data_IF_184317274690
#
_entry.id   IF_184317274690
#
_cell.length_a   1.000
_cell.length_b   1.000
_cell.length_c   1.000
_cell.angle_alpha   90.00
_cell.angle_beta   90.00
_cell.angle_gamma   90.00
#
_symmetry.space_group_name_H-M   'P 1'
#
loop_
_entity.id
_entity.type
_entity.pdbx_description
1 polymer ?
#
# COMPACT_ATOMS: atom_id res chain seq x y z
N UNK A 1 -29.55 -7.91 10.35
CA UNK A 1 -28.72 -9.23 10.27
C UNK A 1 -27.74 -8.71 11.27
N UNK A 2 -26.97 -10.19 11.64
CA UNK A 2 -26.06 -9.70 12.87
C UNK A 2 -24.73 -10.86 12.30
N UNK A 3 -23.63 -10.81 12.71
CA UNK A 3 -22.38 -11.74 12.18
C UNK A 3 -21.74 -11.25 10.82
N UNK A 4 -21.21 -12.13 10.40
CA UNK A 4 -20.73 -12.10 9.27
C UNK A 4 -21.60 -11.23 8.11
N UNK A 5 -22.75 -11.74 7.90
CA UNK A 5 -23.67 -11.00 6.74
C UNK A 5 -23.61 -9.62 7.29
N UNK A 6 -23.69 -8.85 8.47
CA UNK A 6 -23.77 -7.29 8.29
C UNK A 6 -22.37 -7.00 8.56
N UNK A 7 -21.59 -7.51 8.74
CA UNK A 7 -20.02 -6.93 8.98
C UNK A 7 -19.61 -7.34 7.11
N UNK A 8 -20.56 -8.25 5.94
CA UNK A 8 -20.25 -8.28 4.74
C UNK A 8 -21.00 -6.99 4.29
N UNK A 9 -22.24 -6.96 4.93
CA UNK A 9 -23.09 -5.21 4.19
C UNK A 9 -22.62 -4.35 4.34
N UNK A 10 -22.05 -3.81 5.65
CA UNK A 10 -20.59 -2.41 6.47
C UNK A 10 -19.91 -2.31 4.93
N UNK A 11 -18.97 -4.04 4.35
CA UNK A 11 -17.89 -3.69 3.75
C UNK A 11 -18.63 -3.75 2.62
N UNK A 12 -19.17 -4.23 1.87
CA UNK A 12 -20.24 -3.77 1.07
C UNK A 12 -20.46 -2.15 0.85
N UNK A 13 -21.20 -1.67 1.47
CA UNK A 13 -21.65 -0.61 1.22
C UNK A 13 -20.53 1.03 1.53
N UNK A 14 -19.32 -0.07 2.30
CA UNK A 14 -18.41 1.08 2.89
C UNK A 14 -16.81 0.35 2.31
N UNK A 15 -16.09 0.00 0.92
CA UNK A 15 -15.00 -0.59 0.11
C UNK A 15 -14.00 -0.45 1.22
N UNK A 16 -14.19 1.00 1.99
CA UNK A 16 -12.64 1.05 2.59
C UNK A 16 -12.49 0.78 3.82
N UNK A 17 -13.26 -0.27 4.50
CA UNK A 17 -13.35 -1.31 5.37
C UNK A 17 -13.39 -2.42 4.87
N UNK A 18 -12.74 -2.58 3.83
CA UNK A 18 -12.57 -3.90 3.04
C UNK A 18 -11.32 -4.45 4.15
N UNK A 19 -11.14 -4.49 5.31
CA UNK A 19 -9.94 -4.88 5.96
C UNK A 19 -10.10 -6.32 6.39
N UNK A 20 -8.63 -7.07 5.55
CA UNK A 20 -8.84 -8.35 5.88
C UNK A 20 -7.43 -8.79 6.12
N UNK A 21 -6.88 -9.93 6.52
CA UNK A 21 -5.84 -10.82 7.07
C UNK A 21 -5.16 -11.02 5.81
N UNK A 22 -4.02 -10.79 5.49
CA UNK A 22 -3.07 -11.38 4.48
C UNK A 22 -2.74 -12.85 4.94
N UNK A 23 -2.64 -13.06 6.21
CA UNK A 23 -1.93 -14.11 5.85
C UNK A 23 -0.60 -14.73 5.78
N UNK A 24 0.17 -13.96 5.85
CA UNK A 24 1.60 -13.95 5.06
C UNK A 24 2.21 -14.67 5.62
N UNK A 25 2.11 -15.23 7.00
CA UNK A 25 3.49 -16.44 7.81
C UNK A 25 2.37 -17.97 7.28
N UNK A 26 1.19 -17.92 6.88
CA UNK A 26 0.73 -19.14 6.60
C UNK A 26 1.35 -19.25 4.79
N UNK A 27 1.13 -18.36 4.18
CA UNK A 27 1.35 -18.25 2.90
C UNK A 27 3.05 -18.59 2.11
N UNK A 28 3.56 -17.69 3.53
CA UNK A 28 5.01 -17.99 3.31
C UNK A 28 5.44 -19.71 3.92
N UNK A 29 4.50 -20.22 4.40
CA UNK A 29 4.70 -21.60 5.41
C UNK A 29 4.24 -22.58 3.98
N UNK A 30 3.32 -22.34 3.27
CA UNK A 30 2.32 -22.71 2.11
C UNK A 30 3.71 -23.37 1.02
N UNK A 31 3.99 -22.02 0.62
CA UNK A 31 5.59 -22.00 -0.41
C UNK A 31 6.45 -22.78 -0.09
N UNK A 32 7.02 -22.44 1.15
CA UNK A 32 7.98 -23.51 1.74
C UNK A 32 7.90 -25.19 1.69
N UNK A 33 6.53 -25.61 2.03
CA UNK A 33 6.12 -26.99 1.91
C UNK A 33 5.88 -27.39 0.28
N UNK A 34 5.30 -26.39 -0.48
CA UNK A 34 5.59 -26.97 -2.01
C UNK A 34 7.14 -26.58 -2.82
N UNK A 35 7.68 -25.60 -1.98
CA UNK A 35 9.67 -26.02 -2.44
C UNK A 35 9.98 -27.10 -1.83
N UNK A 36 9.70 -27.81 -0.86
CA UNK A 36 10.17 -29.16 -0.10
C UNK A 36 9.93 -30.42 -1.35
N UNK A 37 8.50 -29.86 -1.22
CA UNK A 37 7.36 -31.36 -2.22
C UNK A 37 8.56 -31.38 -3.72
N UNK A 38 8.63 -29.88 -4.18
CA UNK A 38 9.30 -29.97 -5.20
C UNK A 38 10.87 -30.21 -5.54
N UNK A 39 10.99 -30.31 -4.58
CA UNK A 39 13.01 -30.78 -4.75
C UNK A 39 13.11 -32.75 -4.08
N UNK A 40 11.90 -32.96 -3.46
CA UNK A 40 12.20 -34.32 -3.51
C UNK A 40 11.56 -34.99 -5.09
N UNK A 41 10.56 -34.49 -5.31
CA UNK A 41 9.83 -34.64 -6.86
C UNK A 41 11.32 -34.53 -7.78
N UNK A 42 12.23 -33.30 -7.55
CA UNK A 42 13.32 -33.39 -8.87
C UNK A 42 14.57 -34.45 -8.37
N UNK A 43 14.57 -34.20 -7.21
CA UNK A 43 15.82 -35.66 -6.70
C UNK A 43 15.59 -36.76 -7.21
N UNK A 44 14.05 -37.27 -6.87
CA UNK A 44 13.35 -38.58 -8.07
C UNK A 44 13.56 -38.42 -9.16
N UNK A 45 13.29 -37.51 -9.74
CA UNK A 45 13.54 -37.67 -11.16
C UNK A 45 14.72 -38.18 -11.67
N UNK A 46 15.76 -36.65 -11.25
CA UNK A 46 17.13 -36.61 -11.43
C UNK A 46 17.66 -38.62 -11.54
N UNK A 47 17.28 -39.25 -9.93
CA UNK A 47 17.10 -40.24 -9.55
C UNK A 47 16.48 -41.91 -11.03
N UNK A 48 15.94 -41.51 -11.56
CA UNK A 48 15.09 -42.39 -12.58
C UNK A 48 15.80 -41.63 -13.85
N UNK A 49 15.99 -40.47 -14.01
CA UNK A 49 16.73 -40.26 -15.36
C UNK A 49 17.97 -40.99 -15.56
N UNK A 50 19.12 -40.97 -14.15
CA UNK A 50 20.33 -41.69 -14.26
C UNK A 50 20.27 -43.14 -14.31
N UNK A 51 18.93 -43.62 -13.36
CA UNK A 51 18.62 -45.19 -13.62
C UNK A 51 18.36 -45.56 -15.20
N UNK A 52 17.22 -44.80 -15.73
CA UNK A 52 17.05 -44.88 -17.38
C UNK A 52 18.29 -44.75 -18.18
N UNK A 53 19.24 -44.13 -17.82
CA UNK A 53 20.57 -43.72 -18.69
C UNK A 53 21.37 -45.04 -18.86
N UNK A 54 21.36 -45.50 -17.80
CA UNK A 54 22.20 -46.72 -16.84
C UNK A 54 21.58 -48.16 -17.76
N UNK A 55 20.41 -48.13 -17.74
CA UNK A 55 19.76 -49.70 -18.38
C UNK A 55 20.53 -50.09 -19.65
N UNK A 56 20.26 -51.30 -19.62
CA UNK A 56 21.21 -52.10 -20.67
C UNK A 56 19.83 -52.03 -21.78
N UNK A 57 18.50 -51.64 -21.73
CA UNK A 57 17.52 -52.04 -22.79
C UNK A 57 17.79 -50.18 -23.52
N UNK A 58 18.19 -50.28 -24.77
CA UNK A 58 18.26 -49.57 -25.84
C UNK A 58 16.46 -48.21 -25.71
N UNK A 59 15.67 -49.01 -25.60
CA UNK A 59 14.61 -48.48 -25.88
C UNK A 59 14.43 -47.38 -24.55
N UNK A 60 14.67 -47.99 -23.02
CA UNK A 60 15.19 -46.91 -22.04
C UNK A 60 15.84 -45.98 -22.32
N UNK A 61 17.44 -46.45 -22.51
CA UNK A 61 17.94 -45.29 -23.03
C UNK A 61 17.43 -43.86 -23.82
N UNK A 62 16.69 -44.33 -24.35
CA UNK A 62 16.25 -43.31 -25.60
C UNK A 62 15.32 -42.84 -25.14
N UNK A 63 14.54 -42.97 -23.88
CA UNK A 63 13.35 -42.31 -23.75
C UNK A 63 14.27 -40.91 -22.51
N UNK A 64 15.42 -40.70 -22.13
CA UNK A 64 15.95 -39.71 -21.78
C UNK A 64 16.27 -38.64 -23.39
N UNK A 65 16.25 -39.01 -24.56
CA UNK A 65 16.64 -38.40 -25.83
C UNK A 65 15.19 -38.16 -27.02
N UNK A 66 14.34 -39.12 -25.83
CA UNK A 66 13.02 -39.28 -27.17
C UNK A 66 11.73 -39.34 -26.21
N UNK A 67 11.28 -37.70 -26.58
CA UNK A 67 9.66 -37.96 -25.49
C UNK A 67 8.67 -38.96 -25.76
N UNK A 68 8.48 -39.27 -27.48
CA UNK A 68 7.61 -40.20 -27.62
C UNK A 68 7.58 -41.55 -27.05
N UNK A 69 9.06 -41.74 -27.03
CA UNK A 69 9.51 -42.90 -25.80
C UNK A 69 8.95 -42.85 -24.19
N UNK A 70 9.59 -41.43 -24.12
CA UNK A 70 8.88 -41.29 -22.68
C UNK A 70 7.87 -41.23 -22.29
N UNK A 71 6.85 -40.66 -22.81
CA UNK A 71 5.24 -40.28 -22.62
C UNK A 71 4.85 -41.82 -22.85
N UNK A 72 5.01 -42.77 -23.82
CA UNK A 72 4.19 -44.31 -23.92
C UNK A 72 4.68 -45.27 -22.99
N UNK A 73 5.97 -45.17 -22.32
CA UNK A 73 6.07 -45.79 -20.77
C UNK A 73 5.18 -45.65 -19.89
N UNK A 74 4.15 -45.98 -20.05
CA UNK A 74 2.99 -46.25 -19.56
C UNK A 74 2.61 -47.26 -18.57
N UNK A 75 3.92 -47.45 -18.16
CA UNK A 75 3.61 -48.60 -16.41
C UNK A 75 3.48 -47.84 -15.89
N UNK A 76 1.97 -48.20 -15.06
CA UNK A 76 1.29 -47.78 -14.11
C UNK A 76 1.84 -47.94 -12.80
N UNK A 77 3.32 -48.28 -12.81
CA UNK A 77 4.41 -47.86 -11.79
C UNK A 77 4.48 -46.76 -11.20
N UNK A 78 4.26 -46.50 -9.75
CA UNK A 78 4.71 -45.38 -9.14
C UNK A 78 5.92 -45.42 -9.08
N UNK A 79 6.81 -44.57 -9.32
CA UNK A 79 8.08 -43.81 -9.50
C UNK A 79 9.12 -44.13 -11.19
N UNK A 80 8.14 -44.11 -11.89
CA UNK A 80 8.72 -44.14 -13.34
C UNK A 80 9.14 -42.21 -13.58
N UNK A 81 9.68 -41.71 -14.51
CA UNK A 81 10.36 -40.45 -15.31
C UNK A 81 9.42 -40.31 -15.12
N UNK A 82 8.20 -40.13 -16.22
CA UNK A 82 7.25 -39.69 -16.51
C UNK A 82 6.13 -39.34 -15.99
N UNK A 83 5.93 -40.34 -14.58
CA UNK A 83 5.04 -40.21 -13.74
C UNK A 83 5.51 -38.94 -12.48
N UNK A 84 6.47 -38.95 -12.47
CA UNK A 84 7.22 -37.83 -11.34
C UNK A 84 7.25 -37.25 -12.56
N UNK A 85 7.74 -36.32 -13.55
CA UNK A 85 7.44 -35.42 -14.38
C UNK A 85 6.13 -35.20 -14.69
N UNK A 86 5.22 -35.77 -14.42
CA UNK A 86 3.60 -35.19 -14.45
C UNK A 86 3.66 -34.82 -13.10
N UNK A 87 3.88 -35.48 -11.70
CA UNK A 87 3.47 -35.14 -11.21
C UNK A 87 3.95 -33.42 -10.50
N UNK A 88 5.88 -33.47 -10.48
CA UNK A 88 6.27 -32.31 -10.69
C UNK A 88 5.35 -31.15 -11.87
N UNK A 89 4.98 -31.33 -12.48
CA UNK A 89 4.41 -30.27 -13.25
C UNK A 89 3.46 -29.58 -12.99
N UNK A 90 2.26 -30.36 -12.24
CA UNK A 90 1.40 -29.77 -11.15
C UNK A 90 1.87 -29.09 -9.93
N UNK A 91 2.91 -29.44 -9.52
CA UNK A 91 2.94 -29.04 -8.20
C UNK A 91 4.08 -28.02 -8.52
N UNK A 92 4.66 -27.54 -9.39
CA UNK A 92 5.57 -26.50 -9.74
C UNK A 92 3.92 -25.56 -10.51
N UNK A 93 3.13 -25.91 -11.42
CA UNK A 93 2.31 -24.84 -11.52
C UNK A 93 1.44 -24.34 -10.34
N UNK A 94 1.22 -25.20 -9.34
CA UNK A 94 0.37 -24.53 -7.79
C UNK A 94 1.53 -23.55 -7.46
N UNK A 95 2.62 -24.14 -7.22
CA UNK A 95 4.19 -23.63 -6.86
C UNK A 95 4.01 -22.12 -7.34
N UNK A 96 3.93 -21.95 -8.73
CA UNK A 96 3.73 -20.30 -9.71
C UNK A 96 3.05 -20.08 -9.21
N UNK A 97 1.59 -20.22 -9.04
CA UNK A 97 0.57 -19.68 -8.83
C UNK A 97 0.78 -18.82 -7.58
N UNK A 98 1.13 -19.51 -6.69
CA UNK A 98 0.78 -19.07 -5.35
C UNK A 98 1.52 -18.31 -4.60
N UNK A 99 3.12 -18.13 -5.83
CA UNK A 99 4.06 -17.16 -5.55
C UNK A 99 3.49 -15.87 -5.98
N UNK A 100 2.91 -15.92 -7.82
CA UNK A 100 2.33 -14.57 -8.16
C UNK A 100 1.32 -14.36 -6.83
N UNK A 101 0.51 -15.05 -6.36
CA UNK A 101 -0.82 -14.49 -5.65
C UNK A 101 -0.30 -13.86 -4.44
N UNK A 102 1.25 -14.14 -3.88
CA UNK A 102 1.86 -13.76 -2.54
C UNK A 102 2.26 -12.42 -2.96
N UNK A 103 3.12 -12.06 -4.68
CA UNK A 103 3.48 -11.01 -4.88
C UNK A 103 1.76 -10.06 -4.78
N UNK A 104 1.00 -10.42 -5.57
CA UNK A 104 -0.05 -9.42 -5.87
C UNK A 104 -0.40 -8.98 -3.91
N UNK A 105 -0.70 -9.82 -3.33
CA UNK A 105 -0.99 -9.80 -1.66
C UNK A 105 -0.15 -8.41 -1.00
N UNK A 106 1.48 -8.95 -1.59
CA UNK A 106 2.53 -7.57 -1.06
C UNK A 106 2.29 -6.13 -1.54
N UNK A 107 1.63 -6.29 -2.63
CA UNK A 107 0.79 -4.58 -3.14
C UNK A 107 -0.30 -4.21 -2.92
N UNK A 108 -0.81 -4.64 -2.10
CA UNK A 108 -2.03 -4.11 -1.22
C UNK A 108 -1.47 -3.72 0.07
N UNK A 109 -2.23 -1.80 0.12
CA UNK A 109 -1.69 -1.25 1.01
C UNK A 109 -2.43 -1.78 2.48
N UNK A 110 -1.27 -0.86 3.65
CA UNK A 110 -1.97 -1.47 4.87
C UNK A 110 -3.31 -0.44 5.01
N UNK A 111 -4.18 -1.44 6.35
CA UNK A 111 -5.03 -0.49 6.61
C UNK A 111 -4.69 0.65 7.29
N UNK A 112 -5.60 2.00 6.93
CA UNK A 112 -5.86 3.28 7.86
C UNK A 112 -6.07 2.73 9.74
N UNK A 113 -5.65 3.82 10.03
CA UNK A 113 -5.59 3.49 11.67
C UNK A 113 -6.85 3.56 12.19
N UNK A 114 -7.69 5.28 10.98
CA UNK A 114 -9.04 5.30 11.06
C UNK A 114 -10.14 4.69 10.63
N UNK A 115 -9.94 3.90 9.53
CA UNK A 115 -10.59 3.23 8.84
C UNK A 115 -10.47 1.63 9.83
N UNK A 116 -9.49 1.11 10.65
CA UNK A 116 -9.00 0.42 11.82
C UNK A 116 -9.69 0.65 12.90
N UNK A 117 -9.74 2.02 13.64
CA UNK A 117 -10.22 1.91 14.48
C UNK A 117 -11.87 2.65 14.12
N UNK A 118 -12.51 2.09 13.55
CA UNK A 118 -14.09 2.44 13.02
C UNK A 118 -14.86 1.31 12.87
N UNK A 119 -14.26 0.45 12.34
CA UNK A 119 -14.62 -1.55 12.44
C UNK A 119 -13.90 -2.10 13.62
N UNK A 120 -13.24 -1.96 14.39
CA UNK A 120 -13.11 -2.19 15.79
C UNK A 120 -14.15 -1.96 16.45
N UNK A 121 -14.52 -0.38 16.21
CA UNK A 121 -15.13 0.08 17.29
C UNK A 121 -17.21 -0.66 16.85
N UNK A 122 -17.33 -0.55 15.53
CA UNK A 122 -18.41 -1.08 15.11
C UNK A 122 -18.31 -2.60 15.02
N UNK A 123 -17.45 -3.59 15.23
CA UNK A 123 -17.18 -4.88 15.77
C UNK A 123 -17.50 -4.89 17.04
N UNK A 124 -16.81 -3.93 18.07
CA UNK A 124 -17.27 -4.32 19.26
C UNK A 124 -18.40 -3.53 20.05
N UNK A 125 -19.28 -2.66 19.62
CA UNK A 125 -20.53 -1.72 19.25
C UNK A 125 -21.50 -2.97 20.11
N UNK A 126 -22.43 -3.18 20.93
CA UNK A 126 -23.68 -4.17 21.09
C UNK A 126 -24.80 -3.37 19.99
N UNK A 127 -25.19 -2.11 19.67
CA UNK A 127 -25.97 -1.57 19.16
C UNK A 127 -25.78 -1.99 17.68
N UNK A 128 -24.36 -1.68 16.86
CA UNK A 128 -24.33 -1.47 15.60
C UNK A 128 -23.57 -3.00 15.00
N UNK A 129 -23.01 -3.82 15.73
CA UNK A 129 -22.58 -4.50 15.68
C UNK A 129 -23.19 -6.42 16.06
N UNK A 130 -23.73 -6.13 17.56
CA UNK A 130 -24.19 -6.82 18.22
C UNK A 130 -23.16 -8.12 18.33
N UNK A 131 -22.01 -7.88 18.53
CA UNK A 131 -21.12 -8.58 18.86
C UNK A 131 -20.58 -9.74 17.56
N UNK A 132 -20.26 -8.95 15.97
CA UNK A 132 -20.68 -9.68 15.42
C UNK A 132 -19.65 -10.78 14.99
N UNK A 133 -18.89 -10.81 15.75
CA UNK A 133 -18.05 -12.54 15.56
C UNK A 133 -17.80 -13.03 16.72
N UNK A 134 -18.16 -13.98 16.76
CA UNK A 134 -18.09 -14.73 18.37
C UNK A 134 -17.44 -16.27 17.65
N UNK A 135 -15.68 -16.03 17.91
CA UNK A 135 -15.16 -16.97 18.03
C UNK A 135 -13.32 -16.38 18.03
N UNK A 136 -12.86 -17.16 17.34
CA UNK A 136 -11.25 -17.31 17.38
C UNK A 136 -11.03 -15.94 16.61
N UNK A 137 -11.51 -15.60 15.60
CA UNK A 137 -10.98 -14.47 14.86
C UNK A 137 -11.82 -13.39 15.30
N UNK A 138 -12.45 -13.14 16.46
CA UNK A 138 -13.17 -12.13 16.92
C UNK A 138 -11.87 -10.87 17.23
N UNK A 139 -10.68 -11.30 17.23
CA UNK A 139 -9.52 -10.13 17.31
C UNK A 139 -9.01 -10.11 16.73
N UNK A 140 -8.92 -10.56 15.36
CA UNK A 140 -8.21 -10.25 14.09
C UNK A 140 -7.82 -8.90 13.90
N UNK A 141 -8.82 -8.14 13.65
CA UNK A 141 -8.67 -6.50 13.69
C UNK A 141 -8.46 -6.15 14.83
N UNK A 142 -8.70 -6.32 16.16
CA UNK A 142 -7.84 -5.84 17.33
C UNK A 142 -6.48 -5.98 17.50
N UNK A 143 -5.41 -6.97 16.73
CA UNK A 143 -4.33 -7.25 17.20
C UNK A 143 -3.55 -6.25 15.95
N UNK A 144 -4.28 -5.88 14.90
CA UNK A 144 -3.91 -5.25 14.31
C UNK A 144 -2.09 -5.50 13.18
N UNK A 145 -1.84 -6.77 13.38
CA UNK A 145 -0.84 -7.23 12.64
C UNK A 145 -1.65 -8.48 11.39
N UNK A 146 -0.90 -7.96 10.54
CA UNK A 146 -1.23 -8.71 8.42
C UNK A 146 -2.05 -8.16 8.22
N UNK A 147 -2.45 -7.12 8.41
CA UNK A 147 -4.08 -6.66 7.76
C UNK A 147 -3.69 -6.46 6.78
N UNK A 148 -4.37 -6.05 5.17
CA UNK A 148 -4.72 -5.32 4.08
C UNK A 148 -5.94 -4.95 4.05
N UNK A 149 -5.51 -3.84 3.26
CA UNK A 149 -7.14 -3.30 2.31
C UNK A 149 -7.48 -3.25 1.10
N UNK A 150 -8.63 -3.84 1.05
CA UNK A 150 -8.97 -3.88 -0.60
C UNK A 150 -8.61 -2.98 -1.92
N UNK A 151 -8.98 -1.61 -1.12
CA UNK A 151 -9.31 -0.40 -1.93
C UNK A 151 -8.29 0.52 -0.56
N UNK A 152 -7.40 1.12 -1.23
CA UNK A 152 -6.46 2.16 -0.25
C UNK A 152 -7.59 3.26 -0.06
N UNK A 153 -7.65 4.27 1.26
CA UNK A 153 -8.01 5.43 1.22
C UNK A 153 -7.79 6.56 0.49
N UNK A 154 -8.41 7.30 -0.88
CA UNK A 154 -7.59 8.17 -1.84
C UNK A 154 -6.82 9.12 -1.25
N UNK A 155 -6.62 9.49 0.34
CA UNK A 155 -5.81 10.37 1.01
C UNK A 155 -4.60 9.39 0.96
N UNK A 156 -4.21 8.37 0.77
CA UNK A 156 -2.91 7.81 1.10
C UNK A 156 -1.70 8.43 0.00
N UNK A 157 -1.97 9.20 -1.12
CA UNK A 157 -1.13 9.83 -1.91
C UNK A 157 -0.21 11.19 -1.54
N UNK A 158 -1.24 12.19 -0.36
CA UNK A 158 -0.49 13.59 -0.45
C UNK A 158 -0.23 13.40 0.86
N UNK A 159 1.43 13.49 1.06
CA UNK A 159 1.73 14.17 2.47
C UNK A 159 1.35 15.41 3.16
N UNK A 160 1.20 16.16 1.81
CA UNK A 160 0.27 17.13 2.27
C UNK A 160 -0.53 17.56 3.16
N UNK A 161 -2.07 16.66 2.63
CA UNK A 161 -3.44 16.62 3.37
C UNK A 161 -3.30 15.98 4.55
N UNK A 162 -2.31 14.99 4.67
CA UNK A 162 -2.07 14.64 6.34
C UNK A 162 -1.00 15.30 7.18
N UNK A 163 -0.65 16.62 6.33
CA UNK A 163 0.02 17.62 7.41
C UNK A 163 -0.93 18.69 8.04
N UNK A 164 -1.37 19.22 6.42
CA UNK A 164 -3.45 19.90 6.86
C UNK A 164 -3.74 19.53 7.71
N UNK A 165 -4.43 18.18 7.58
CA UNK A 165 -5.15 17.81 9.02
C UNK A 165 -4.62 17.69 9.94
N UNK A 166 -3.12 17.20 10.09
CA UNK A 166 -2.58 17.57 12.04
C UNK A 166 -2.90 18.62 12.14
N UNK A 167 -2.38 19.76 11.10
CA UNK A 167 -1.83 21.27 11.66
C UNK A 167 -2.91 22.06 11.68
N UNK A 168 -4.11 21.59 10.75
CA UNK A 168 -5.47 22.56 10.58
C UNK A 168 -6.71 22.23 11.25
N UNK A 169 -6.81 20.70 10.96
CA UNK A 169 -8.12 20.00 10.92
C UNK A 169 -8.31 19.33 12.45
N UNK A 170 -7.39 19.00 12.25
CA UNK A 170 -7.24 17.99 13.72
C UNK A 170 -7.46 19.37 15.41
N UNK A 171 -6.98 20.33 15.77
CA UNK A 171 -7.29 21.37 16.54
C UNK A 171 -8.43 22.16 15.94
N UNK A 172 -9.11 22.08 14.59
CA UNK A 172 -10.02 22.65 14.41
C UNK A 172 -11.30 22.05 14.39
N UNK A 173 -11.45 20.98 14.51
CA UNK A 173 -12.54 19.97 15.08
C UNK A 173 -12.16 19.46 16.58
N UNK A 174 -10.83 19.39 17.39
CA UNK A 174 -10.86 19.35 18.96
C UNK A 174 -11.75 20.11 19.35
N UNK A 175 -11.60 21.83 18.64
CA UNK A 175 -11.96 23.26 19.16
C UNK A 175 -13.72 23.18 18.92
N UNK A 176 -14.03 22.36 17.62
CA UNK A 176 -15.48 22.59 17.26
C UNK A 176 -15.68 21.29 18.09
N UNK A 177 -15.14 20.25 18.18
CA UNK A 177 -15.86 19.22 18.80
C UNK A 177 -16.50 19.64 20.42
N UNK A 178 -16.09 20.37 20.91
CA UNK A 178 -16.48 21.11 22.23
C UNK A 178 -17.61 21.70 22.01
N UNK A 179 -18.24 21.89 21.08
CA UNK A 179 -19.22 22.72 21.07
C UNK A 179 -20.71 21.69 20.71
N UNK A 180 -20.11 20.70 19.71
CA UNK A 180 -21.80 20.20 19.54
C UNK A 180 -21.13 18.06 20.01
N UNK A 181 -22.13 17.63 20.69
CA UNK A 181 -22.12 16.24 20.89
C UNK A 181 -21.79 15.73 19.24
N UNK A 182 -21.11 14.25 19.20
CA UNK A 182 -21.54 13.82 17.45
C UNK A 182 -23.23 13.28 17.68
N UNK A 183 -23.64 13.81 16.12
CA UNK A 183 -24.64 13.19 15.94
C UNK A 183 -24.81 11.32 15.61
N UNK A 184 -25.72 10.89 15.81
CA UNK A 184 -25.83 9.27 15.99
C UNK A 184 -25.54 8.65 14.84
N UNK A 185 -25.03 7.31 15.28
CA UNK A 185 -24.05 6.60 14.64
C UNK A 185 -24.89 6.06 13.54
N UNK A 186 -26.19 6.07 13.55
CA UNK A 186 -27.64 5.73 12.50
C UNK A 186 -27.39 5.98 10.93
N UNK A 187 -27.02 7.06 10.69
CA UNK A 187 -25.96 7.75 9.59
C UNK A 187 -25.02 7.84 9.60
N UNK A 188 -24.09 7.66 10.41
CA UNK A 188 -22.79 7.96 10.70
C UNK A 188 -21.36 7.35 10.44
N UNK A 189 -21.43 7.37 9.35
CA UNK A 189 -20.38 7.10 8.67
C UNK A 189 -19.64 8.46 8.24
N UNK A 190 -18.29 8.74 9.06
CA UNK A 190 -17.42 9.50 8.71
C UNK A 190 -17.13 9.47 6.88
N UNK A 191 -17.78 8.64 6.02
CA UNK A 191 -17.86 9.60 4.94
C UNK A 191 -18.19 10.83 4.35
N UNK A 192 -18.93 11.43 5.79
CA UNK A 192 -18.62 13.06 5.42
C UNK A 192 -17.48 13.57 5.61
N UNK A 193 -16.99 13.99 4.33
CA UNK A 193 -15.39 14.88 4.01
C UNK A 193 -14.57 13.63 3.79
N UNK A 194 -14.38 12.91 2.98
CA UNK A 194 -13.37 13.02 2.03
C UNK A 194 -13.01 13.99 0.46
N UNK A 195 -14.20 13.73 0.40
CA UNK A 195 -14.05 14.99 -1.09
C UNK A 195 -14.15 16.15 -1.10
N UNK A 196 -14.65 16.49 0.34
CA UNK A 196 -14.64 18.26 0.58
C UNK A 196 -13.28 18.28 1.32
N UNK A 197 -12.90 17.31 2.08
CA UNK A 197 -11.86 17.88 2.66
C UNK A 197 -10.38 18.20 2.03
N UNK A 198 -10.30 17.00 1.21
CA UNK A 198 -9.61 16.69 -0.12
C UNK A 198 -9.79 18.06 -1.06
N UNK A 199 -10.73 18.30 -1.39
CA UNK A 199 -10.81 19.54 -2.44
C UNK A 199 -10.44 21.09 -1.26
N UNK A 200 -10.71 20.94 -0.36
CA UNK A 200 -10.20 22.25 0.91
C UNK A 200 -9.03 22.27 0.93
N UNK A 201 -8.27 21.13 1.45
CA UNK A 201 -6.86 21.07 1.33
C UNK A 201 -6.40 21.13 0.29
N UNK A 202 -6.49 20.66 -0.88
CA UNK A 202 -5.77 21.66 -2.07
C UNK A 202 -6.36 23.48 -2.25
N UNK A 203 -7.26 23.45 -1.95
CA UNK A 203 -7.50 24.91 -2.49
C UNK A 203 -6.48 25.89 -0.97
N UNK A 204 -6.77 24.89 0.06
CA UNK A 204 -6.10 25.85 0.87
C UNK A 204 -4.04 25.85 0.56
N UNK A 205 -4.08 24.46 0.25
CA UNK A 205 -2.48 24.40 -0.22
C UNK A 205 -1.80 25.25 -1.75
N UNK A 206 -2.84 25.37 -2.83
CA UNK A 206 -2.90 25.95 -4.13
C UNK A 206 -2.57 27.22 -3.38
N UNK A 207 -3.62 28.06 -2.22
CA UNK A 207 -3.41 29.40 -1.43
C UNK A 207 -2.22 29.71 -0.83
N UNK A 208 -1.30 28.79 -0.10
CA UNK A 208 -0.42 29.12 0.66
C UNK A 208 0.34 29.20 -0.35
N UNK A 209 0.76 28.27 -1.12
CA UNK A 209 1.75 28.53 -2.41
C UNK A 209 2.13 29.63 -3.39
N UNK A 210 0.50 29.82 -3.53
CA UNK A 210 0.87 31.41 -4.16
C UNK A 210 0.59 32.49 -3.66
N UNK A 211 0.77 32.49 -2.23
CA UNK A 211 0.72 33.70 -1.30
C UNK A 211 1.92 33.69 -0.75
N UNK A 212 2.53 32.42 -0.77
CA UNK A 212 4.43 32.29 0.00
C UNK A 212 5.30 32.89 -0.95
N UNK A 213 5.09 32.73 -2.39
CA UNK A 213 6.27 33.29 -3.16
C UNK A 213 5.96 35.32 -3.07
N UNK A 214 4.76 36.01 -3.29
CA UNK A 214 4.49 37.10 -3.22
C UNK A 214 4.65 38.03 -1.54
N UNK A 215 4.62 37.34 -0.66
CA UNK A 215 5.11 37.50 0.35
C UNK A 215 6.44 37.57 0.58
N UNK A 216 7.22 36.79 -0.16
CA UNK A 216 8.62 36.96 0.01
C UNK A 216 9.21 38.38 -0.58
N UNK A 217 8.75 38.62 -1.59
CA UNK A 217 9.37 39.80 -2.34
C UNK A 217 8.69 40.97 -1.55
N UNK A 218 7.16 41.16 -0.72
CA UNK A 218 7.20 42.04 -0.17
C UNK A 218 8.28 42.33 1.11
N UNK A 219 8.50 41.23 1.60
CA UNK A 219 9.46 41.17 2.87
C UNK A 219 10.65 41.89 2.77
N UNK A 220 11.17 41.15 1.37
CA UNK A 220 12.18 41.99 0.56
C UNK A 220 12.24 43.17 -0.07
N UNK A 221 11.39 43.83 0.37
CA UNK A 221 11.27 45.26 -0.10
C UNK A 221 11.29 46.14 1.00
N UNK A 222 10.79 45.60 2.13
CA UNK A 222 10.51 46.44 3.63
C UNK A 222 12.36 46.57 3.94
N UNK A 223 13.28 44.98 3.95
CA UNK A 223 14.36 45.42 4.72
C UNK A 223 14.87 45.96 3.94
N UNK A 224 15.96 46.83 3.94
CA UNK A 224 17.20 47.84 3.55
C UNK A 224 18.72 46.55 4.05
N UNK A 225 18.64 46.03 4.70
CA UNK A 225 19.94 45.26 5.66
C UNK A 225 20.20 44.07 4.46
N UNK A 226 21.23 43.89 4.04
CA UNK A 226 22.12 43.07 2.73
C UNK A 226 22.20 41.66 3.44
N UNK A 227 22.93 41.81 4.42
CA UNK A 227 23.05 40.39 5.55
C UNK A 227 21.34 39.83 5.13
N UNK A 228 20.59 40.60 5.62
CA UNK A 228 19.13 40.20 6.41
C UNK A 228 18.22 39.82 5.07
N UNK A 229 18.31 40.85 4.11
CA UNK A 229 17.93 39.99 3.02
C UNK A 229 18.23 38.71 2.26
N UNK A 230 19.69 38.17 2.26
CA UNK A 230 20.07 36.88 2.10
C UNK A 230 19.71 35.90 2.45
N UNK A 231 19.66 36.20 4.57
CA UNK A 231 19.23 35.71 4.84
C UNK A 231 17.81 35.01 4.66
N UNK A 232 16.59 35.94 4.31
CA UNK A 232 15.17 36.25 3.93
C UNK A 232 14.96 35.24 2.72
N UNK A 233 16.12 35.12 1.76
CA UNK A 233 15.95 34.61 0.02
C UNK A 233 16.02 33.20 0.73
N UNK A 234 17.26 32.50 1.59
CA UNK A 234 17.41 31.41 1.97
C UNK A 234 16.42 30.62 3.02
N UNK A 235 15.55 31.30 3.83
CA UNK A 235 14.73 31.07 4.59
C UNK A 235 13.31 30.71 3.28
N UNK A 236 12.93 31.63 2.61
CA UNK A 236 12.21 31.50 2.00
C UNK A 236 12.61 30.52 0.59
N UNK A 237 13.15 30.24 0.46
CA UNK A 237 13.41 29.69 -1.13
C UNK A 237 13.17 27.95 -0.24
N UNK A 238 13.42 27.72 1.09
CA UNK A 238 13.63 26.54 1.70
C UNK A 238 12.06 26.06 2.17
N UNK A 239 11.52 27.25 2.31
CA UNK A 239 9.71 26.87 2.82
C UNK A 239 9.08 27.03 1.29
N UNK A 240 9.40 27.50 0.68
CA UNK A 240 8.86 27.34 -1.22
C UNK A 240 9.13 25.82 -1.26
N UNK A 241 9.85 25.20 -1.63
CA UNK A 241 10.44 23.71 -1.87
C UNK A 241 9.68 23.01 -0.57
N UNK A 242 9.67 23.10 0.63
CA UNK A 242 9.03 22.22 1.28
C UNK A 242 7.71 22.25 1.00
N UNK A 243 6.67 24.04 0.86
CA UNK A 243 5.70 23.67 0.69
C UNK A 243 5.34 23.14 -0.65
N UNK A 244 5.91 22.98 -1.48
CA UNK A 244 5.77 22.60 -3.18
C UNK A 244 5.89 21.20 -2.77
N UNK A 245 6.83 20.23 -2.17
CA UNK A 245 7.16 18.65 -1.66
C UNK A 245 6.06 18.33 -0.62
N UNK A 246 5.47 19.33 -0.24
CA UNK A 246 4.26 18.53 0.53
C UNK A 246 3.09 18.60 -0.23
N UNK A 247 2.82 20.08 -0.77
CA UNK A 247 1.78 20.41 -1.55
C UNK A 247 0.98 19.53 -3.04
N UNK A 248 2.39 19.18 -3.59
CA UNK A 248 2.64 18.72 -5.45
C UNK A 248 3.20 17.44 -5.16
N UNK A 249 2.45 16.19 -6.07
CA UNK A 249 3.21 15.33 -6.54
C UNK A 249 3.90 15.46 -7.52
N UNK A 250 4.68 15.97 -7.68
CA UNK A 250 5.93 16.97 -8.51
C UNK A 250 7.36 16.38 -8.28
N UNK A 251 7.49 16.05 -9.17
CA UNK A 251 8.99 14.96 -9.34
C UNK A 251 10.21 15.55 -8.32
N UNK A 252 11.47 15.47 -7.66
CA UNK A 252 12.15 16.11 -6.93
C UNK A 252 12.87 17.30 -8.00
N UNK A 253 12.79 16.68 -9.38
CA UNK A 253 13.83 17.11 -10.75
C UNK A 253 13.09 18.57 -10.61
N UNK A 254 11.60 18.32 -10.09
CA UNK A 254 10.58 19.78 -10.59
C UNK A 254 10.35 20.25 -10.00
N UNK A 255 10.78 20.07 -8.38
CA UNK A 255 10.78 21.11 -7.11
C UNK A 255 12.15 21.58 -7.71
N UNK A 256 13.11 20.95 -7.77
CA UNK A 256 14.37 21.67 -7.93
C UNK A 256 13.89 23.46 -9.00
N UNK A 257 13.57 22.36 -10.47
CA UNK A 257 13.52 23.72 -11.20
C UNK A 257 12.71 24.92 -10.94
N UNK A 258 11.71 24.53 -10.01
CA UNK A 258 10.95 25.77 -9.59
C UNK A 258 11.40 27.01 -8.53
N UNK A 259 11.99 25.95 -7.84
CA UNK A 259 12.88 26.35 -6.81
C UNK A 259 14.05 27.44 -7.34
N UNK A 260 14.97 26.94 -8.06
CA UNK A 260 15.96 27.66 -8.86
C UNK A 260 15.21 28.84 -9.64
N UNK A 261 14.12 28.62 -10.19
CA UNK A 261 13.39 30.10 -10.74
C UNK A 261 13.05 30.92 -9.28
N UNK A 262 12.40 30.71 -8.54
CA UNK A 262 11.76 31.39 -7.97
C UNK A 262 13.36 32.37 -6.87
N UNK A 263 14.52 31.11 -6.55
CA UNK A 263 15.57 32.01 -6.28
C UNK A 263 16.17 33.10 -7.24
N UNK A 264 16.00 32.58 -8.44
CA UNK A 264 16.68 33.54 -9.75
C UNK A 264 15.54 35.18 -9.18
N UNK A 265 14.35 34.81 -9.29
CA UNK A 265 13.54 36.23 -8.89
C UNK A 265 13.86 36.81 -7.96
N UNK A 266 13.82 36.05 -6.56
CA UNK A 266 14.18 36.93 -5.84
C UNK A 266 15.86 37.61 -5.41
N UNK A 267 17.07 37.27 -6.44
CA UNK A 267 18.40 37.55 -6.50
C UNK A 267 18.17 38.68 -6.99
N UNK A 268 17.43 38.63 -8.52
CA UNK A 268 17.10 39.63 -9.18
C UNK A 268 16.79 41.35 -8.30
N UNK A 269 16.24 40.68 -7.47
CA UNK A 269 15.25 42.24 -6.71
C UNK A 269 15.78 42.60 -5.65
N UNK A 270 16.97 41.64 -5.15
CA UNK A 270 18.00 42.11 -3.97
C UNK A 270 18.81 43.26 -5.38
N UNK A 271 19.10 42.79 -6.57
CA UNK A 271 20.25 43.44 -7.22
C UNK A 271 19.70 44.56 -7.59
N UNK A 272 18.31 45.06 -7.76
CA UNK A 272 17.77 46.24 -8.28
C UNK A 272 17.01 46.91 -7.34
N UNK A 273 17.08 46.61 -5.92
CA UNK A 273 16.52 47.48 -5.40
C UNK A 273 17.52 48.44 -4.48
N UNK A 274 17.26 50.08 -4.78
CA UNK A 274 17.68 50.70 -4.49
C UNK A 274 18.42 51.05 -3.05
N UNK A 275 19.59 51.08 -3.02
CA UNK A 275 20.71 51.41 -1.81
C UNK A 275 20.00 52.41 -0.55
#
# INVERSE_FOLDING_TARGET
MEGYPALACLQGQYPELGIYRRFSSLNARNLLYLQAELIDLETDLEKYTKEDGKSDKEKTKLCNKNWFYLSRKKDGVVGSQWHTMTALRVKLREYNECLVLQRQLMTFNQPERGNLKLLTRWLSDERHGNLAIQGLDRNVWKDGYDLLTVKPDSLDGDSFTRLLQKVLIDPFHRLRSSCRPPPDLENGIYTYVEVTTIRVANVIGTAISSILPVSAVVVLYIVRDMLKRLGIVALFTALFSLALMATTRAKRIEIFAATAAFASIQVVFIGSAPL
#
